data_IF_930168353530
#
_entry.id   IF_930168353530
#
_cell.length_a   1.000
_cell.length_b   1.000
_cell.length_c   1.000
_cell.angle_alpha   90.00
_cell.angle_beta   90.00
_cell.angle_gamma   90.00
#
_symmetry.space_group_name_H-M   'P 1'
#
loop_
_entity.id
_entity.type
_entity.pdbx_description
1 polymer ?
#
# COMPACT_ATOMS: atom_id res chain seq x y z
N UNK A 1 -0.42 -21.71 -8.52
CA UNK A 1 -1.43 -21.64 -10.16
C UNK A 1 -0.48 -21.36 -11.14
N UNK A 2 -0.45 -21.93 -12.26
CA UNK A 2 0.20 -21.78 -13.22
C UNK A 2 0.33 -20.70 -13.95
N UNK A 3 0.69 -19.78 -14.64
CA UNK A 3 0.81 -18.40 -14.89
C UNK A 3 -0.41 -18.18 -15.79
N UNK A 4 -0.90 -19.38 -16.97
CA UNK A 4 -1.53 -19.20 -17.83
C UNK A 4 -3.33 -19.45 -17.02
N UNK A 5 -3.11 -20.01 -16.20
CA UNK A 5 -4.43 -19.77 -15.10
C UNK A 5 -4.85 -18.59 -14.35
N UNK A 6 -3.38 -17.87 -14.09
CA UNK A 6 -3.71 -16.05 -13.62
C UNK A 6 -4.01 -15.23 -14.78
N UNK A 7 -3.55 -15.48 -15.93
CA UNK A 7 -3.91 -14.72 -17.26
C UNK A 7 -5.79 -14.83 -17.59
N UNK A 8 -5.83 -16.19 -17.19
CA UNK A 8 -6.89 -16.27 -17.32
C UNK A 8 -8.28 -15.45 -16.59
N UNK A 9 -7.58 -15.14 -15.44
CA UNK A 9 -8.44 -14.10 -14.27
C UNK A 9 -8.00 -12.74 -14.59
N UNK A 10 -7.91 -12.30 -15.41
CA UNK A 10 -6.90 -10.84 -15.98
C UNK A 10 -9.06 -10.02 -15.77
N UNK A 11 -8.77 -8.59 -14.90
CA UNK A 11 -9.95 -8.42 -15.68
C UNK A 11 -10.30 -7.51 -17.19
N UNK A 12 -11.77 -7.45 -17.15
CA UNK A 12 -12.33 -6.91 -18.70
C UNK A 12 -11.47 -5.55 -18.72
N UNK A 13 -11.04 -6.24 -20.25
CA UNK A 13 -10.84 -4.35 -20.75
C UNK A 13 -9.06 -4.80 -21.00
N UNK A 14 -8.52 -6.03 -20.05
CA UNK A 14 -7.35 -6.22 -20.62
C UNK A 14 -6.58 -6.99 -21.64
N UNK A 15 -5.88 -7.09 -21.99
CA UNK A 15 -5.26 -7.89 -23.45
C UNK A 15 -4.31 -8.37 -22.95
N UNK A 16 -3.88 -8.93 -23.41
CA UNK A 16 -2.45 -10.15 -23.25
C UNK A 16 -1.61 -10.30 -24.42
N UNK A 17 -0.53 -9.80 -24.12
CA UNK A 17 0.64 -9.63 -25.41
C UNK A 17 1.84 -10.36 -24.90
N UNK A 18 1.85 -11.77 -25.81
CA UNK A 18 2.96 -12.34 -25.36
C UNK A 18 4.66 -11.71 -26.51
N UNK A 19 5.79 -12.17 -26.09
CA UNK A 19 7.13 -12.00 -26.80
C UNK A 19 7.63 -12.99 -26.43
N UNK A 20 8.37 -12.93 -26.73
CA UNK A 20 9.88 -14.12 -26.94
C UNK A 20 10.44 -14.24 -26.05
N UNK A 21 10.39 -13.38 -25.13
CA UNK A 21 11.20 -13.63 -23.17
C UNK A 21 9.64 -13.36 -22.48
N UNK A 22 8.86 -12.61 -22.85
CA UNK A 22 7.82 -12.42 -21.81
C UNK A 22 6.03 -12.45 -22.10
N UNK A 23 5.37 -11.81 -20.79
CA UNK A 23 4.40 -11.38 -21.40
C UNK A 23 4.13 -10.08 -20.40
N UNK A 24 2.98 -9.24 -21.50
CA UNK A 24 2.52 -8.04 -21.39
C UNK A 24 0.70 -8.51 -20.63
N UNK A 25 0.48 -8.03 -19.82
CA UNK A 25 -1.10 -7.69 -19.85
C UNK A 25 -1.53 -5.95 -19.67
N UNK A 26 -2.00 -5.43 -20.62
CA UNK A 26 -2.23 -3.69 -20.37
C UNK A 26 -3.80 -3.73 -20.87
N UNK A 27 -4.24 -2.85 -20.13
CA UNK A 27 -5.49 -2.14 -20.82
C UNK A 27 -5.51 -1.59 -21.82
N UNK A 28 -6.85 -1.88 -23.08
CA UNK A 28 -6.61 -2.21 -24.78
C UNK A 28 -6.62 -0.08 -24.46
N UNK A 29 -7.02 0.45 -23.97
CA UNK A 29 -7.24 2.22 -23.94
C UNK A 29 -5.57 2.64 -23.78
N UNK A 30 -4.83 1.64 -23.16
CA UNK A 30 -3.18 2.52 -22.85
C UNK A 30 -2.22 1.18 -23.41
N UNK A 31 -2.46 0.61 -24.21
CA UNK A 31 -1.73 -0.36 -25.21
C UNK A 31 -0.45 0.46 -26.50
N UNK A 32 -1.26 0.98 -27.76
CA UNK A 32 -0.16 1.48 -28.11
C UNK A 32 0.86 2.27 -27.57
N UNK A 33 0.05 2.94 -26.45
CA UNK A 33 0.82 4.29 -26.12
C UNK A 33 1.83 3.92 -24.80
N UNK A 34 1.79 2.76 -24.23
CA UNK A 34 2.84 1.99 -23.61
C UNK A 34 3.59 1.67 -24.27
N UNK A 35 3.46 0.73 -25.57
CA UNK A 35 4.25 -0.37 -26.42
C UNK A 35 5.46 0.93 -27.29
N UNK A 36 4.37 2.11 -27.84
CA UNK A 36 5.52 3.27 -28.29
C UNK A 36 6.34 3.84 -27.18
N UNK A 37 6.38 4.12 -25.91
CA UNK A 37 6.63 3.74 -24.64
C UNK A 37 8.00 3.07 -24.79
N UNK A 38 8.25 2.00 -25.18
CA UNK A 38 9.11 0.80 -24.93
C UNK A 38 8.59 0.06 -23.64
N UNK A 39 7.29 0.22 -23.34
CA UNK A 39 7.03 -1.04 -22.29
C UNK A 39 6.48 -2.25 -22.60
N UNK A 40 7.64 -3.02 -23.75
CA UNK A 40 7.01 -4.18 -24.25
C UNK A 40 7.23 -5.49 -23.88
N UNK A 41 6.62 -6.95 -24.09
CA UNK A 41 7.22 -8.20 -23.34
C UNK A 41 8.15 -8.54 -24.10
N UNK A 42 8.85 -7.78 -24.42
CA UNK A 42 10.25 -8.34 -24.93
C UNK A 42 11.52 -7.33 -24.54
N UNK A 43 11.17 -6.35 -23.86
CA UNK A 43 12.43 -5.12 -23.61
C UNK A 43 12.64 -4.84 -22.13
N UNK A 44 13.75 -4.53 -21.70
CA UNK A 44 14.03 -3.77 -20.34
C UNK A 44 13.09 -2.43 -20.77
N UNK A 45 12.83 -1.86 -19.83
CA UNK A 45 11.83 -0.78 -20.18
C UNK A 45 12.79 0.08 -19.65
N UNK A 46 12.72 1.17 -20.83
CA UNK A 46 13.86 2.19 -21.10
C UNK A 46 13.36 3.44 -20.40
N UNK A 47 13.32 3.17 -19.04
CA UNK A 47 12.33 4.82 -17.93
C UNK A 47 12.96 6.16 -18.06
N UNK A 48 13.49 6.49 -17.98
CA UNK A 48 14.11 7.81 -18.19
C UNK A 48 14.01 8.14 -16.97
N UNK A 49 14.87 8.93 -15.76
CA UNK A 49 14.80 9.14 -14.88
C UNK A 49 14.60 10.73 -14.04
N UNK A 50 13.06 10.11 -14.59
CA UNK A 50 12.32 11.65 -14.25
C UNK A 50 11.68 12.06 -13.06
N UNK A 51 12.06 12.72 -12.16
CA UNK A 51 12.11 13.45 -11.26
C UNK A 51 11.27 12.39 -9.56
N UNK A 52 11.95 11.63 -8.84
CA UNK A 52 11.50 11.46 -8.23
C UNK A 52 12.05 11.68 -6.68
N UNK A 53 11.73 12.65 -6.27
CA UNK A 53 12.01 12.86 -4.69
C UNK A 53 11.42 12.47 -3.38
N UNK A 54 12.12 10.72 -3.13
CA UNK A 54 11.98 9.65 -2.41
C UNK A 54 12.50 8.03 -3.09
N UNK A 55 13.16 7.59 -2.08
CA UNK A 55 13.40 6.50 -2.53
C UNK A 55 12.92 5.14 -3.62
N UNK A 56 13.40 5.42 -4.06
CA UNK A 56 13.54 3.86 -5.25
C UNK A 56 12.41 4.09 -6.54
N UNK A 57 13.26 3.70 -7.44
CA UNK A 57 12.99 3.80 -9.12
C UNK A 57 11.24 3.76 -9.45
N UNK A 58 10.54 4.88 -9.44
CA UNK A 58 9.33 4.29 -10.39
C UNK A 58 10.12 5.65 -11.61
N UNK A 59 9.55 4.95 -12.37
CA UNK A 59 9.51 6.05 -13.89
C UNK A 59 8.02 6.60 -14.08
N UNK A 60 8.02 7.57 -14.62
CA UNK A 60 7.02 8.64 -14.64
C UNK A 60 6.96 7.90 -16.47
N UNK A 61 5.57 7.96 -16.75
CA UNK A 61 4.90 8.27 -18.27
C UNK A 61 3.95 9.38 -18.51
N UNK A 62 3.47 9.78 -19.41
CA UNK A 62 2.61 10.64 -19.55
C UNK A 62 1.91 10.34 -20.84
N UNK A 63 0.57 9.85 -20.59
CA UNK A 63 0.23 9.47 -21.92
C UNK A 63 -1.45 10.57 -22.01
N UNK A 64 -1.11 11.38 -22.56
CA UNK A 64 -2.04 12.22 -22.77
C UNK A 64 -1.81 13.13 -21.56
N UNK A 65 -2.88 13.88 -20.86
CA UNK A 65 -2.81 14.33 -19.23
C UNK A 65 -2.83 12.99 -18.41
N UNK A 66 -2.97 12.14 -18.84
CA UNK A 66 -2.60 10.64 -17.66
C UNK A 66 -1.44 10.81 -16.99
N UNK A 67 -0.89 10.55 -16.04
CA UNK A 67 0.28 9.81 -15.75
C UNK A 67 0.42 9.16 -14.55
N UNK A 68 1.08 8.39 -15.45
CA UNK A 68 1.30 6.80 -15.11
C UNK A 68 2.60 6.72 -14.53
N UNK A 69 2.41 5.68 -13.17
CA UNK A 69 3.99 5.41 -12.42
C UNK A 69 3.86 3.79 -12.92
N UNK A 70 5.43 3.83 -13.33
CA UNK A 70 6.01 2.41 -13.18
C UNK A 70 6.88 2.37 -12.22
N UNK A 71 6.77 1.00 -11.51
CA UNK A 71 6.82 0.24 -10.83
C UNK A 71 7.52 -1.11 -10.80
N UNK A 72 9.63 -1.22 -10.49
CA UNK A 72 9.56 -2.32 -10.86
C UNK A 72 9.76 -3.41 -9.71
N UNK A 73 9.35 -4.64 -9.62
CA UNK A 73 9.55 -5.35 -8.03
C UNK A 73 10.66 -5.46 -7.83
N UNK A 74 11.00 -5.57 -6.98
CA UNK A 74 12.56 -5.19 -6.02
C UNK A 74 12.59 -6.66 -4.83
N UNK A 75 13.63 -7.37 -4.49
CA UNK A 75 13.61 -7.65 -3.19
C UNK A 75 13.82 -6.77 -2.22
N UNK A 76 13.01 -6.92 -0.77
CA UNK A 76 13.61 -6.25 0.04
C UNK A 76 14.24 -6.70 1.42
N UNK A 77 15.06 -6.04 1.55
CA UNK A 77 16.12 -6.52 2.70
C UNK A 77 17.59 -6.93 1.98
N UNK A 78 18.32 -8.10 2.75
CA UNK A 78 19.40 -8.70 2.59
C UNK A 78 19.80 -9.23 1.10
N UNK A 79 18.01 -9.93 0.63
CA UNK A 79 18.26 -10.42 -0.66
C UNK A 79 18.04 -9.60 -1.64
N UNK A 80 18.00 -8.03 -1.58
CA UNK A 80 19.05 -7.36 -2.50
C UNK A 80 20.05 -8.02 -2.92
N UNK A 81 20.95 -8.07 -2.35
CA UNK A 81 22.18 -7.92 -2.42
C UNK A 81 22.98 -9.54 -3.26
N UNK A 82 21.85 -10.63 -3.25
CA UNK A 82 21.97 -12.09 -3.78
C UNK A 82 21.14 -12.30 -4.77
N UNK A 83 19.51 -11.75 -5.20
CA UNK A 83 19.16 -12.36 -6.11
C UNK A 83 18.87 -11.07 -6.84
N UNK A 84 18.97 -10.01 -6.64
CA UNK A 84 19.00 -8.34 -7.66
C UNK A 84 17.38 -8.30 -7.72
N UNK A 85 17.26 -8.45 -9.36
CA UNK A 85 15.87 -7.99 -9.68
C UNK A 85 14.96 -9.30 -10.34
N UNK A 86 15.70 -10.12 -9.56
CA UNK A 86 15.25 -11.64 -10.25
C UNK A 86 14.07 -12.45 -9.61
N UNK A 87 13.33 -12.32 -9.98
CA UNK A 87 11.75 -13.40 -9.13
C UNK A 87 11.70 -14.79 -9.94
N UNK A 88 11.24 -15.80 -8.85
CA UNK A 88 10.82 -17.47 -9.23
C UNK A 88 9.23 -17.16 -10.12
N UNK A 89 8.40 -16.88 -9.36
CA UNK A 89 7.07 -16.13 -9.67
C UNK A 89 6.86 -15.27 -10.88
N UNK A 90 6.33 -15.77 -12.25
CA UNK A 90 6.36 -14.27 -13.12
C UNK A 90 4.89 -14.09 -12.81
N UNK A 91 3.94 -14.90 -12.15
CA UNK A 91 2.12 -14.45 -11.89
C UNK A 91 1.79 -13.31 -11.39
N UNK A 92 3.04 -12.64 -10.10
CA UNK A 92 3.03 -11.68 -9.17
C UNK A 92 1.93 -10.53 -9.86
N UNK A 93 2.51 -9.67 -10.97
CA UNK A 93 2.18 -8.46 -11.27
C UNK A 93 0.47 -8.78 -11.72
N UNK A 94 0.52 -9.89 -12.20
CA UNK A 94 -1.01 -10.05 -12.68
C UNK A 94 -1.64 -10.18 -11.49
N UNK A 95 -1.33 -11.00 -10.63
CA UNK A 95 -1.63 -11.04 -9.13
C UNK A 95 -2.15 -10.04 -8.61
N UNK A 96 -1.62 -9.01 -8.55
CA UNK A 96 -1.77 -7.53 -8.35
C UNK A 96 -2.47 -6.91 -8.85
N UNK A 97 -2.96 -6.73 -10.29
CA UNK A 97 -3.96 -6.18 -10.88
C UNK A 97 -4.67 -7.14 -11.02
N UNK A 98 -5.01 -8.50 -10.81
CA UNK A 98 -6.68 -9.00 -10.35
C UNK A 98 -7.33 -8.12 -8.90
N UNK A 99 -6.17 -8.14 -8.00
CA UNK A 99 -6.43 -8.07 -6.60
C UNK A 99 -7.09 -6.43 -6.50
N UNK A 100 -6.08 -5.72 -7.36
CA UNK A 100 -6.89 -3.87 -7.51
C UNK A 100 -7.89 -3.87 -7.79
N UNK A 101 -7.97 -5.06 -8.92
CA UNK A 101 -9.59 -4.81 -9.81
C UNK A 101 -10.72 -5.11 -8.74
N UNK A 102 -10.12 -6.68 -8.00
CA UNK A 102 -11.28 -6.90 -7.27
C UNK A 102 -11.53 -6.03 -5.90
N UNK A 103 -10.68 -5.42 -5.49
CA UNK A 103 -10.88 -4.52 -4.55
C UNK A 103 -11.48 -3.34 -4.93
N UNK A 104 -11.42 -2.90 -6.34
CA UNK A 104 -12.02 -1.39 -6.53
C UNK A 104 -13.67 -2.24 -6.82
N UNK A 105 -14.11 -3.26 -7.60
CA UNK A 105 -15.44 -3.68 -7.40
C UNK A 105 -16.27 -3.66 -6.42
N UNK A 106 -15.25 -3.61 -5.09
CA UNK A 106 -15.34 -3.57 -3.51
C UNK A 106 -15.40 -2.71 -3.16
N UNK A 107 -15.66 -1.68 -3.61
CA UNK A 107 -15.41 0.08 -3.30
C UNK A 107 -14.29 0.13 -2.44
N UNK A 108 -13.19 -0.35 -2.71
CA UNK A 108 -11.90 -0.06 -2.13
C UNK A 108 -11.06 0.71 -2.63
N UNK A 109 -10.83 1.72 -3.11
CA UNK A 109 -9.95 2.73 -3.73
C UNK A 109 -8.67 2.16 -3.56
N UNK A 110 -7.40 1.93 -4.82
CA UNK A 110 -6.54 1.45 -5.18
C UNK A 110 -6.24 1.95 -6.58
N UNK A 111 -4.63 2.33 -6.49
CA UNK A 111 -4.28 3.13 -7.70
C UNK A 111 -4.83 2.00 -8.86
N UNK A 112 -5.08 2.69 -10.16
CA UNK A 112 -5.37 1.80 -11.31
C UNK A 112 -4.71 1.37 -12.29
N UNK A 113 -4.29 -0.28 -11.80
CA UNK A 113 -3.32 -0.77 -12.70
C UNK A 113 -3.49 -0.66 -14.08
N UNK A 114 -2.67 -0.14 -15.10
CA UNK A 114 -3.04 0.10 -15.91
C UNK A 114 -2.14 -0.93 -17.27
N UNK A 115 -0.95 -1.71 -16.69
CA UNK A 115 -0.45 -2.92 -17.04
C UNK A 115 0.32 -3.55 -16.28
N UNK A 116 0.57 -4.91 -16.56
CA UNK A 116 1.31 -5.62 -15.29
C UNK A 116 2.58 -6.56 -16.31
N UNK A 117 3.70 -6.95 -15.89
CA UNK A 117 4.54 -7.53 -16.84
C UNK A 117 5.47 -8.17 -16.28
N UNK A 118 6.31 -9.78 -17.10
CA UNK A 118 6.75 -10.57 -16.53
C UNK A 118 7.72 -10.63 -17.38
N UNK A 119 9.37 -10.48 -17.91
CA UNK A 119 9.88 -10.51 -18.74
C UNK A 119 11.02 -11.56 -17.92
N UNK A 120 11.81 -12.62 -18.66
CA UNK A 120 12.58 -13.57 -18.05
C UNK A 120 14.10 -12.48 -18.80
N UNK A 121 14.87 -13.00 -17.13
CA UNK A 121 15.90 -12.39 -17.19
C UNK A 121 16.26 -12.96 -18.01
N UNK A 122 17.72 -12.45 -18.48
CA UNK A 122 18.82 -13.14 -19.57
C UNK A 122 19.74 -14.37 -18.99
N UNK A 123 19.21 -14.98 -17.85
CA UNK A 123 19.42 -15.76 -16.82
C UNK A 123 18.17 -16.79 -15.98
N UNK A 124 18.66 -16.64 -14.33
CA UNK A 124 17.41 -17.08 -14.18
C UNK A 124 16.02 -16.33 -13.48
N UNK A 125 15.15 -16.45 -13.34
CA UNK A 125 14.29 -16.10 -12.99
C UNK A 125 13.15 -14.92 -14.01
N UNK A 126 12.79 -14.17 -13.45
CA UNK A 126 11.88 -12.86 -14.05
C UNK A 126 12.00 -11.72 -13.85
N UNK A 127 12.32 -10.31 -14.48
CA UNK A 127 11.85 -9.06 -14.21
C UNK A 127 10.54 -8.88 -14.10
N UNK A 128 9.83 -8.38 -13.32
CA UNK A 128 8.64 -8.15 -12.92
C UNK A 128 8.14 -6.43 -13.04
N UNK A 129 7.65 -6.21 -13.81
CA UNK A 129 6.72 -4.40 -13.77
C UNK A 129 5.70 -4.64 -13.46
N UNK A 130 4.81 -3.15 -12.65
CA UNK A 130 3.43 -2.68 -12.70
C UNK A 130 3.74 -1.40 -13.16
N UNK A 131 2.57 -1.01 -13.83
CA UNK A 131 2.18 0.28 -13.96
C UNK A 131 0.20 0.82 -13.61
N UNK A 132 0.59 1.67 -13.00
CA UNK A 132 -0.31 2.35 -11.79
C UNK A 132 -0.87 3.54 -12.61
N UNK A 133 -1.63 3.98 -12.61
CA UNK A 133 -2.46 5.45 -12.82
C UNK A 133 -2.04 6.15 -11.51
N UNK A 134 -1.23 7.27 -11.38
CA UNK A 134 -1.01 8.52 -10.55
C UNK A 134 -2.51 8.47 -9.66
N UNK A 135 -2.33 8.93 -8.53
CA UNK A 135 -3.33 9.64 -7.97
C UNK A 135 -2.67 11.00 -7.46
N UNK A 136 -3.35 11.83 -8.33
CA UNK A 136 -3.05 13.25 -8.41
C UNK A 136 -3.28 13.58 -6.76
N UNK A 137 -2.44 14.83 -6.37
CA UNK A 137 -2.20 15.30 -5.05
C UNK A 137 -2.98 14.91 -3.84
N UNK A 138 -2.28 13.50 -4.27
CA UNK A 138 -2.18 12.40 -2.56
C UNK A 138 -0.79 12.77 -2.32
N UNK A 139 -0.54 12.43 -1.01
CA UNK A 139 0.73 12.47 -0.26
C UNK A 139 0.48 11.02 0.56
N UNK A 140 1.89 10.44 0.49
CA UNK A 140 2.07 9.41 1.58
C UNK A 140 1.85 9.46 3.11
N UNK A 141 0.86 8.60 3.82
CA UNK A 141 -0.07 8.33 4.72
C UNK A 141 1.27 9.17 5.73
N UNK A 142 2.64 8.51 6.04
CA UNK A 142 3.20 9.01 6.82
C UNK A 142 3.84 10.56 6.81
N UNK A 143 3.77 10.78 5.57
CA UNK A 143 3.46 12.49 5.46
C UNK A 143 2.29 13.34 6.07
N UNK A 144 1.18 12.35 5.60
CA UNK A 144 -0.29 13.02 5.97
C UNK A 144 -0.15 13.08 7.36
N UNK A 145 0.37 11.71 8.19
CA UNK A 145 0.32 12.12 10.08
C UNK A 145 1.24 13.14 10.51
N UNK A 146 2.74 13.19 9.53
CA UNK A 146 3.19 14.00 9.74
C UNK A 146 2.95 15.33 9.87
N UNK A 147 1.28 15.65 9.06
CA UNK A 147 0.77 16.87 8.89
C UNK A 147 0.15 17.58 9.97
N UNK A 148 -0.81 16.44 10.39
CA UNK A 148 -1.68 16.55 11.55
C UNK A 148 -0.87 16.13 13.14
N UNK A 149 0.37 15.78 13.12
CA UNK A 149 1.11 16.11 14.51
C UNK A 149 1.62 17.33 15.12
N UNK A 150 1.51 18.28 14.17
CA UNK A 150 1.65 19.68 14.38
C UNK A 150 0.56 20.51 15.60
N UNK A 151 -1.14 19.97 15.26
CA UNK A 151 -1.94 20.07 16.28
C UNK A 151 -2.47 18.89 16.52
N UNK A 152 -2.44 18.24 17.03
CA UNK A 152 -3.01 16.60 17.10
C UNK A 152 -4.83 16.67 17.62
N UNK A 153 -4.93 18.04 18.50
CA UNK A 153 -6.10 18.09 18.94
C UNK A 153 -7.18 18.40 17.92
N UNK A 154 -6.27 19.08 16.79
CA UNK A 154 -7.41 19.74 16.13
C UNK A 154 -8.22 18.82 15.38
N UNK A 155 -9.65 19.83 14.83
CA UNK A 155 -10.93 19.13 14.21
C UNK A 155 -10.35 18.32 13.00
N UNK A 156 -9.14 18.59 12.48
CA UNK A 156 -8.17 18.10 10.96
C UNK A 156 -7.80 17.01 11.37
N UNK A 157 -7.05 16.83 12.69
CA UNK A 157 -6.41 15.81 13.25
C UNK A 157 -7.52 14.58 13.72
N UNK A 158 -8.39 14.71 14.24
CA UNK A 158 -9.69 14.15 14.64
C UNK A 158 -10.38 13.45 13.09
N UNK A 159 -10.59 14.26 11.88
CA UNK A 159 -11.46 13.76 11.50
C UNK A 159 -10.36 12.61 10.45
N UNK A 160 -8.87 12.87 10.02
CA UNK A 160 -7.99 12.36 9.65
C UNK A 160 -7.93 10.65 10.77
N UNK A 161 -8.46 10.54 11.64
CA UNK A 161 -8.63 9.64 12.87
C UNK A 161 -9.55 8.84 12.23
N UNK A 162 -10.79 9.42 12.52
CA UNK A 162 -11.66 8.99 11.96
C UNK A 162 -11.96 8.33 10.50
N UNK A 163 -11.53 8.75 9.52
CA UNK A 163 -11.43 8.44 8.44
C UNK A 163 -10.39 7.45 8.04
N UNK A 164 -9.13 7.48 8.71
CA UNK A 164 -7.74 6.52 8.73
C UNK A 164 -8.59 4.90 9.46
N UNK A 165 -9.35 5.48 10.52
CA UNK A 165 -10.21 3.85 11.30
C UNK A 165 -10.99 3.45 9.88
N UNK A 166 -12.38 4.07 9.28
CA UNK A 166 -13.34 4.06 8.29
C UNK A 166 -12.61 3.23 7.72
N UNK A 167 -11.48 3.53 6.93
CA UNK A 167 -10.74 2.91 5.86
C UNK A 167 -10.35 1.93 6.51
N UNK A 168 -9.34 1.52 7.33
CA UNK A 168 -9.32 0.81 7.40
C UNK A 168 -9.85 -0.62 7.94
N UNK A 169 -10.59 -0.08 9.04
CA UNK A 169 -12.11 -0.90 9.10
C UNK A 169 -13.20 -1.76 7.75
N UNK A 170 -12.83 -1.04 6.53
CA UNK A 170 -13.45 -1.67 5.37
C UNK A 170 -12.71 -2.34 4.47
N UNK A 171 -10.96 -2.10 4.57
CA UNK A 171 -10.23 -3.12 4.13
C UNK A 171 -10.65 -4.41 4.38
N UNK A 172 -10.30 -4.60 6.33
CA UNK A 172 -10.86 -5.66 6.72
C UNK A 172 -11.96 -6.46 6.58
N UNK A 173 -13.13 -5.48 6.48
CA UNK A 173 -14.56 -5.97 6.26
C UNK A 173 -14.27 -6.91 4.70
N UNK A 174 -13.78 -6.22 3.45
CA UNK A 174 -13.46 -7.14 2.55
C UNK A 174 -12.70 -7.97 2.44
N UNK A 175 -12.23 -8.31 3.60
CA UNK A 175 -11.68 -9.73 3.45
C UNK A 175 -9.80 -9.28 3.04
N UNK A 176 -9.50 -8.27 2.70
CA UNK A 176 -8.17 -8.24 2.72
C UNK A 176 -7.25 -8.33 3.74
N UNK A 177 -6.09 -9.81 3.56
CA UNK A 177 -4.93 -9.62 4.03
C UNK A 177 -3.85 -9.23 3.49
N UNK A 178 -3.34 -7.44 4.11
CA UNK A 178 -2.32 -7.06 3.65
C UNK A 178 -1.33 -6.82 4.50
N UNK A 179 -0.24 -7.90 3.20
CA UNK A 179 1.11 -8.48 4.13
C UNK A 179 1.71 -7.37 5.02
N UNK A 180 1.84 -6.19 3.87
CA UNK A 180 2.74 -5.17 4.83
C UNK A 180 1.64 -3.90 4.99
N UNK A 181 1.01 -3.96 5.53
CA UNK A 181 0.16 -2.69 5.94
C UNK A 181 0.71 -1.75 6.97
N UNK A 182 0.68 -0.74 6.34
CA UNK A 182 1.59 0.20 7.15
C UNK A 182 1.12 1.71 6.53
N UNK A 183 1.75 2.41 7.03
CA UNK A 183 1.07 4.25 6.52
C UNK A 183 1.70 4.54 5.48
N UNK A 184 3.07 4.31 4.81
CA UNK A 184 3.79 4.26 3.62
C UNK A 184 2.84 3.99 2.20
N UNK A 185 1.97 2.41 2.99
CA UNK A 185 1.37 1.58 1.67
C UNK A 185 -0.41 2.49 1.55
N UNK A 186 -0.02 3.64 2.11
CA UNK A 186 -1.53 4.58 2.12
C UNK A 186 -0.88 5.85 1.17
N UNK A 187 -1.92 6.03 0.40
CA UNK A 187 -2.22 7.51 -0.20
C UNK A 187 -3.01 8.12 0.54
N UNK A 188 -3.43 9.73 0.96
CA UNK A 188 -3.93 10.09 1.66
C UNK A 188 -4.34 11.52 0.18
N UNK A 189 -5.67 11.98 0.17
CA UNK A 189 -6.13 12.84 -0.55
C UNK A 189 -7.31 13.97 0.01
N UNK A 190 -6.92 15.05 0.57
CA UNK A 190 -8.15 16.16 0.92
C UNK A 190 -8.83 16.03 -0.62
N UNK A 191 -10.33 16.03 -0.36
CA UNK A 191 -11.76 16.26 -1.12
C UNK A 191 -12.58 17.06 -1.03
N UNK A 192 -12.63 17.98 -0.96
CA UNK A 192 -14.40 18.49 -0.93
C UNK A 192 -14.29 18.69 1.02
N UNK A 193 -13.19 18.58 1.33
CA UNK A 193 -12.91 18.73 2.98
C UNK A 193 -13.27 17.08 3.64
N UNK A 194 -13.65 16.32 2.95
CA UNK A 194 -13.23 14.55 2.94
C UNK A 194 -11.56 14.41 3.32
N UNK A 195 -11.85 13.38 3.42
CA UNK A 195 -10.20 12.57 3.47
C UNK A 195 -10.18 11.19 2.43
N UNK A 196 -10.06 10.76 1.45
CA UNK A 196 -10.14 9.79 0.70
C UNK A 196 -8.58 9.29 1.30
N UNK A 197 -8.97 7.68 1.07
CA UNK A 197 -7.43 6.89 1.49
C UNK A 197 -7.64 5.97 0.12
N UNK A 198 -6.08 5.25 -0.42
CA UNK A 198 -5.75 4.40 -1.31
C UNK A 198 -4.87 3.27 -0.65
N UNK A 199 -5.47 2.36 -1.16
CA UNK A 199 -4.46 0.95 -0.74
C UNK A 199 -3.08 0.84 -1.86
N UNK A 200 -2.00 0.86 -1.27
CA UNK A 200 -0.90 0.94 -2.09
C UNK A 200 -0.13 -0.60 -2.24
N UNK A 201 0.27 -1.50 -2.89
CA UNK A 201 1.56 -2.41 -2.79
C UNK A 201 1.07 -4.07 -2.67
N UNK A 202 -0.14 -4.03 -3.56
CA UNK A 202 -0.82 -5.37 -2.93
C UNK A 202 0.04 -6.61 -3.04
N UNK A 203 1.21 -7.01 -3.59
CA UNK A 203 2.12 -8.09 -3.65
C UNK A 203 2.09 -8.67 -2.70
N UNK A 204 1.78 -9.96 -2.92
CA UNK A 204 1.58 -11.13 -1.96
C UNK A 204 0.66 -11.02 -1.19
N UNK A 205 -0.58 -9.74 -0.81
CA UNK A 205 -1.74 -9.76 0.00
C UNK A 205 -2.96 -10.66 -0.78
N UNK A 206 -3.91 -11.29 -0.41
CA UNK A 206 -5.06 -11.83 -0.66
C UNK A 206 -6.23 -11.00 -0.50
N UNK A 207 -7.65 -11.34 -0.76
CA UNK A 207 -8.51 -11.53 -0.35
C UNK A 207 -8.88 -13.01 -0.03
N UNK A 208 -9.57 -12.64 1.79
CA UNK A 208 -9.98 -14.14 1.91
C UNK A 208 -11.82 -14.03 2.74
N UNK A 209 -12.33 -15.12 2.61
CA UNK A 209 -13.55 -15.41 3.05
C UNK A 209 -13.74 -15.03 4.35
N UNK A 210 -13.64 -13.53 5.15
CA UNK A 210 -13.68 -13.18 6.07
C UNK A 210 -12.17 -12.84 6.69
N UNK A 211 -12.02 -11.74 7.41
CA UNK A 211 -11.02 -12.20 8.23
C UNK A 211 -10.70 -12.67 9.36
N UNK A 212 -10.64 -13.46 10.02
CA UNK A 212 -10.89 -14.04 11.92
C UNK A 212 -10.44 -12.49 12.83
N UNK A 213 -10.59 -12.54 13.66
CA UNK A 213 -10.86 -11.05 14.66
C UNK A 213 -8.91 -11.43 15.15
N UNK A 214 -8.64 -12.24 15.11
CA UNK A 214 -6.96 -12.52 15.79
C UNK A 214 -6.63 -12.43 14.75
N UNK A 215 -6.40 -12.32 13.32
CA UNK A 215 -5.99 -11.77 12.45
C UNK A 215 -5.77 -10.47 11.99
N UNK A 216 -7.24 -10.37 12.01
CA UNK A 216 -7.61 -8.53 11.60
C UNK A 216 -6.63 -7.56 13.03
N UNK A 217 -6.66 -7.64 14.20
CA UNK A 217 -6.29 -7.55 15.01
C UNK A 217 -4.53 -7.14 15.12
N UNK A 218 -4.05 -8.87 14.80
CA UNK A 218 -2.48 -8.95 14.59
C UNK A 218 -2.29 -8.18 12.63
N UNK A 219 -2.81 -7.58 12.11
CA UNK A 219 -2.72 -6.84 11.22
C UNK A 219 -2.80 -5.24 11.61
N UNK A 220 -3.84 -5.09 12.59
CA UNK A 220 -3.72 -3.81 13.03
C UNK A 220 -2.79 -3.23 14.31
N UNK A 221 -2.30 -4.25 15.04
CA UNK A 221 -1.24 -4.56 15.99
C UNK A 221 0.02 -3.68 14.93
N UNK A 222 0.27 -4.58 13.82
CA UNK A 222 1.33 -4.37 12.83
C UNK A 222 1.58 -2.61 12.65
N UNK A 223 0.43 -2.19 12.08
CA UNK A 223 0.46 -0.79 11.57
C UNK A 223 0.35 -0.18 12.90
N UNK A 224 -0.16 -0.36 14.32
CA UNK A 224 0.41 0.48 15.11
C UNK A 224 1.57 0.54 16.10
N UNK A 225 1.82 -0.47 15.34
CA UNK A 225 3.34 -0.93 16.02
C UNK A 225 4.45 0.02 15.38
N UNK A 226 3.86 -0.03 13.87
CA UNK A 226 5.10 1.07 12.77
C UNK A 226 4.91 2.22 13.28
N UNK A 227 3.49 2.76 13.47
CA UNK A 227 3.31 3.86 14.20
C UNK A 227 4.40 4.50 14.99
N UNK A 228 4.21 3.84 16.11
CA UNK A 228 4.35 4.05 17.56
C UNK A 228 6.16 3.78 17.44
N UNK A 229 7.27 3.57 16.36
CA UNK A 229 8.00 3.68 16.09
C UNK A 229 8.74 4.86 15.48
N UNK A 230 7.49 5.72 15.24
CA UNK A 230 7.92 6.96 14.33
C UNK A 230 7.15 7.91 14.63
N UNK A 231 6.65 8.02 15.43
CA UNK A 231 6.25 9.02 16.08
C UNK A 231 6.77 9.17 18.04
N UNK A 232 7.26 10.84 18.19
CA UNK A 232 7.65 10.72 19.71
C UNK A 232 6.34 10.57 20.23
N UNK A 233 6.85 10.09 21.67
CA UNK A 233 5.21 10.05 22.19
C UNK A 233 4.56 11.07 22.87
N UNK A 234 5.04 11.96 22.79
CA UNK A 234 4.00 13.31 22.63
C UNK A 234 3.61 14.02 21.84
N UNK A 235 3.80 13.62 20.53
CA UNK A 235 3.07 13.98 19.17
C UNK A 235 2.33 13.26 18.22
N UNK A 236 2.03 11.64 19.38
CA UNK A 236 1.34 10.83 18.63
C UNK A 236 0.04 11.24 17.91
N UNK A 237 -0.29 11.07 16.71
CA UNK A 237 -1.90 10.86 15.86
C UNK A 237 -2.48 10.02 16.86
N UNK A 238 -2.10 8.76 16.95
CA UNK A 238 -2.58 7.93 17.52
C UNK A 238 -2.47 7.80 19.11
N UNK A 239 -2.21 8.70 19.79
CA UNK A 239 -2.30 8.70 21.45
C UNK A 239 -3.84 7.98 21.97
N UNK A 240 -3.34 7.40 24.02
CA UNK A 240 -4.47 6.78 24.14
C UNK A 240 -6.26 6.98 23.65
N UNK A 241 -5.96 8.31 24.08
CA UNK A 241 -7.52 9.07 23.63
C UNK A 241 -7.97 9.32 21.96
N UNK A 242 -7.01 9.08 21.32
CA UNK A 242 -7.69 9.45 20.04
C UNK A 242 -7.45 7.85 19.35
N UNK A 243 -6.68 7.13 19.64
CA UNK A 243 -6.52 5.41 19.68
C UNK A 243 -8.22 4.92 20.01
N UNK A 244 -8.76 5.07 20.83
CA UNK A 244 -10.52 4.65 20.82
C UNK A 244 -11.29 5.37 19.94
N UNK A 245 -10.99 6.63 19.60
CA UNK A 245 -11.52 7.38 18.47
C UNK A 245 -11.52 6.29 17.19
N UNK A 246 -10.31 6.14 16.94
CA UNK A 246 -9.89 5.53 16.08
C UNK A 246 -10.38 4.34 15.62
N UNK A 247 -10.63 3.53 16.46
CA UNK A 247 -11.23 1.84 16.61
C UNK A 247 -12.24 1.84 17.06
N UNK A 248 -13.10 2.97 17.65
CA UNK A 248 -14.62 3.18 17.06
C UNK A 248 -14.91 3.56 15.53
N UNK A 249 -14.45 4.22 14.53
CA UNK A 249 -14.55 4.60 13.61
C UNK A 249 -13.98 3.35 12.88
N UNK A 250 -12.95 2.71 12.78
CA UNK A 250 -12.58 1.52 12.73
C UNK A 250 -13.63 0.25 12.93
N UNK A 251 -14.07 -0.05 13.69
CA UNK A 251 -15.71 -0.81 13.87
C UNK A 251 -16.57 -0.36 13.41
N UNK A 252 -17.19 0.70 12.67
CA UNK A 252 -18.19 1.25 11.58
C UNK A 252 -17.82 0.70 10.49
N UNK A 253 -16.11 0.93 10.01
CA UNK A 253 -16.14 1.05 9.08
C UNK A 253 -16.11 -0.69 8.41
N UNK A 254 -15.59 -1.57 9.56
CA UNK A 254 -15.80 -3.19 9.30
C UNK A 254 -16.75 -3.92 9.66
N UNK A 255 -18.23 -3.29 9.88
CA UNK A 255 -19.48 -3.17 10.09
C UNK A 255 -19.95 -2.81 9.05
N UNK A 256 -19.78 -2.11 8.10
CA UNK A 256 -20.39 -1.34 6.71
C UNK A 256 -21.02 0.08 6.96
N UNK A 257 -20.80 0.61 8.40
CA UNK A 257 -21.26 2.08 8.22
C UNK A 257 -22.39 1.93 9.14
N UNK A 258 -22.61 1.48 9.97
CA UNK A 258 -23.80 1.34 11.19
C UNK A 258 -23.22 1.87 12.53
N UNK A 259 -23.94 1.67 13.69
CA UNK A 259 -23.02 2.80 15.39
C UNK A 259 -22.15 1.77 15.43
N UNK A 260 -21.12 2.09 15.83
CA UNK A 260 -20.13 0.94 16.36
C UNK A 260 -20.78 0.43 17.50
N UNK A 261 -20.67 -0.71 16.85
CA UNK A 261 -21.13 -1.82 17.99
C UNK A 261 -19.95 -2.13 19.42
N UNK A 262 -20.35 -2.15 20.38
CA UNK A 262 -19.24 -2.75 21.73
C UNK A 262 -18.17 -3.25 21.66
N UNK A 263 -17.71 -4.21 20.47
CA UNK A 263 -16.39 -4.73 20.20
C UNK A 263 -15.23 -3.45 20.56
N UNK A 264 -15.59 -2.84 19.58
CA UNK A 264 -14.31 -1.91 19.76
C UNK A 264 -13.75 -1.43 21.11
N UNK A 265 -14.33 -1.75 22.41
CA UNK A 265 -13.70 -1.95 23.45
C UNK A 265 -12.86 -3.26 23.57
N UNK A 266 -13.36 -4.51 23.04
CA UNK A 266 -12.65 -5.72 23.19
C UNK A 266 -10.94 -5.56 22.14
N UNK A 267 -11.68 -4.66 21.01
CA UNK A 267 -10.22 -3.90 20.23
C UNK A 267 -9.18 -3.72 20.67
N UNK A 268 -10.12 -2.28 21.58
CA UNK A 268 -9.00 -1.80 22.64
C UNK A 268 -8.13 -2.51 23.96
N UNK A 269 -8.52 -3.51 24.36
CA UNK A 269 -7.94 -4.19 25.14
C UNK A 269 -6.66 -4.89 24.47
N UNK A 270 -7.43 -5.43 23.27
CA UNK A 270 -6.15 -6.32 22.44
C UNK A 270 -4.74 -5.31 21.96
N UNK A 271 -5.10 -3.93 21.60
CA UNK A 271 -4.02 -3.20 20.71
C UNK A 271 -3.67 -2.69 21.54
N UNK A 272 -4.03 -1.94 22.71
CA UNK A 272 -3.78 -0.38 23.51
C UNK A 272 -1.91 -0.71 23.77
N UNK A 273 -1.58 -2.54 24.18
CA UNK A 273 -0.42 -2.54 24.20
C UNK A 273 0.64 -2.31 23.39
N UNK A 274 0.15 -3.07 21.57
CA UNK A 274 0.84 -2.47 20.56
C UNK A 274 1.15 -1.06 20.91
N UNK A 275 0.19 -0.08 20.67
CA UNK A 275 0.68 0.93 20.56
C UNK A 275 1.34 1.95 21.91
N UNK A 276 1.21 1.07 22.95
CA UNK A 276 2.15 1.81 24.22
C UNK A 276 3.78 0.98 23.94
N UNK A 277 3.99 -0.58 23.54
CA UNK A 277 5.02 -1.14 23.84
C UNK A 277 6.25 -0.52 22.44
N UNK A 278 5.80 -0.04 21.55
CA UNK A 278 6.88 0.60 20.80
C UNK A 278 7.68 1.64 21.33
N UNK A 279 6.96 2.83 22.05
CA UNK A 279 7.06 3.46 22.70
C UNK A 279 8.61 3.17 23.92
N UNK A 280 8.41 2.38 24.49
CA UNK A 280 9.35 2.24 25.51
C UNK A 280 11.07 1.74 25.09
N UNK A 281 10.97 1.09 23.49
CA UNK A 281 12.51 0.90 23.18
C UNK A 281 12.90 1.72 22.25
N UNK A 282 11.86 2.86 21.86
CA UNK A 282 12.40 4.08 21.41
C UNK A 282 13.22 4.94 22.14
N UNK A 283 12.92 5.09 23.62
CA UNK A 283 12.73 6.18 24.63
C UNK A 283 14.24 5.68 25.22
N UNK A 284 14.58 4.28 24.88
CA UNK A 284 16.28 3.71 25.43
C UNK A 284 16.97 4.43 24.38
N UNK A 285 16.18 4.05 22.87
CA UNK A 285 17.31 4.32 21.86
C UNK A 285 18.19 5.60 21.55
N UNK A 286 17.04 6.66 21.86
CA UNK A 286 17.24 8.01 22.01
C UNK A 286 18.35 8.78 23.14
N UNK A 287 17.94 7.66 24.45
CA UNK A 287 18.63 7.83 25.55
C UNK A 287 20.02 7.62 24.96
N UNK A 288 20.31 6.41 24.11
CA UNK A 288 21.53 6.11 23.72
C UNK A 288 21.97 7.19 22.64
N UNK A 289 21.68 7.35 21.93
CA UNK A 289 21.92 8.19 21.04
C UNK A 289 22.15 9.69 21.25
N UNK A 290 21.76 10.21 22.34
CA UNK A 290 22.02 11.65 23.31
C UNK A 290 23.26 11.38 23.77
N UNK A 291 23.72 10.54 24.45
CA UNK A 291 24.92 10.06 25.01
C UNK A 291 25.86 9.96 24.42
N UNK A 292 26.00 9.56 23.08
CA UNK A 292 26.52 9.62 22.47
C UNK A 292 27.32 10.70 21.09
N UNK A 293 26.47 11.77 21.28
CA UNK A 293 26.24 13.01 20.44
C UNK A 293 26.72 14.17 20.99
N UNK A 294 27.24 14.05 22.25
CA UNK A 294 28.15 15.08 23.38
C UNK A 294 29.02 14.66 23.79
N UNK A 295 30.20 14.58 22.75
CA UNK A 295 31.99 15.29 23.10
C UNK A 295 32.19 16.18 22.15
#
# INVERSE_FOLDING_TARGET
>A
MTLQAVLARLPAGVEVIEGPRGVLAVRRDARDALLRAGFSPADRPRFTDADVAGRKPLGELCLGEQRLLVREFHHGGLLRAVSGRRFARPERPFEEMILAAELTERGISTPEVVAARAVRAGGIGWNLALVTRRVEDAVDGMEAIGRWKRDAASASALRFVDALGMFLGALHRVGLFHVDLHPKNLLVRGEGGELRFWILDLDRSSLREGLRDGERRDLLARFLRYLARREEPESRVLSPRTLARFLRAYRRGLDGGGEAGRGWREDWRALAPAAAKASLRHRFGWALEGLAGGS
#
